data_IF_498930408591
#
_entry.id   IF_498930408591
#
_cell.length_a   1.000
_cell.length_b   1.000
_cell.length_c   1.000
_cell.angle_alpha   90.00
_cell.angle_beta   90.00
_cell.angle_gamma   90.00
#
_symmetry.space_group_name_H-M   'P 1'
#
loop_
_entity.id
_entity.type
_entity.pdbx_description
1 polymer ?
#
# COMPACT_ATOMS: atom_id res chain seq x y z
N UNK A 1 -1.64 -17.73 4.69
CA UNK A 1 -0.45 -17.44 5.34
C UNK A 1 -0.37 -18.05 5.93
N UNK A 2 0.58 -19.67 6.83
CA UNK A 2 0.97 -19.53 8.01
C UNK A 2 1.15 -18.89 8.81
N UNK A 3 2.00 -18.20 8.61
CA UNK A 3 1.89 -16.67 9.63
C UNK A 3 2.12 -15.36 8.50
N UNK A 4 1.56 -14.06 9.33
CA UNK A 4 1.53 -13.02 8.78
C UNK A 4 3.16 -12.98 7.82
N UNK A 5 2.92 -12.16 6.95
CA UNK A 5 4.30 -11.58 5.89
C UNK A 5 4.45 -10.32 6.79
N UNK A 6 5.86 -10.29 7.12
CA UNK A 6 6.70 -9.37 7.59
C UNK A 6 7.64 -8.37 6.76
N UNK A 7 7.17 -8.13 5.35
CA UNK A 7 7.89 -7.34 4.32
C UNK A 7 7.23 -7.43 2.63
N UNK A 8 7.01 -5.99 2.24
CA UNK A 8 6.85 -6.23 1.02
C UNK A 8 6.71 -6.90 -0.21
N UNK A 9 7.92 -7.81 0.20
CA UNK A 9 7.96 -8.74 -0.74
C UNK A 9 6.91 -9.81 -1.48
N UNK A 10 6.15 -9.41 -1.00
CA UNK A 10 5.01 -10.95 -1.06
C UNK A 10 4.02 -9.76 -1.91
N UNK A 11 3.92 -8.70 -2.04
CA UNK A 11 3.50 -8.07 -2.97
C UNK A 11 4.44 -7.03 -3.93
N UNK A 12 5.25 -7.48 -4.20
CA UNK A 12 7.12 -7.10 -4.91
C UNK A 12 7.20 -8.33 -5.49
N UNK A 13 7.45 -9.63 -5.49
CA UNK A 13 7.87 -10.80 -5.99
C UNK A 13 7.05 -11.87 -6.14
N UNK A 14 7.20 -12.86 -6.70
CA UNK A 14 6.45 -13.96 -7.04
C UNK A 14 6.59 -14.78 -5.91
N UNK A 15 5.76 -15.66 -4.98
CA UNK A 15 6.32 -16.56 -3.94
C UNK A 15 5.32 -17.91 -4.17
N UNK A 16 5.30 -18.66 -3.73
CA UNK A 16 4.84 -19.74 -3.44
C UNK A 16 4.03 -19.89 -2.10
N UNK A 17 2.89 -19.89 -1.97
CA UNK A 17 2.37 -19.40 0.01
C UNK A 17 2.10 -20.98 0.24
N UNK A 18 1.65 -20.88 1.75
CA UNK A 18 1.67 -21.68 2.10
C UNK A 18 0.43 -22.83 1.91
N UNK A 19 -0.69 -22.35 1.03
CA UNK A 19 -1.48 -23.49 -0.03
C UNK A 19 -1.07 -23.74 -0.95
N UNK A 20 0.42 -23.90 -1.28
CA UNK A 20 1.28 -24.09 -2.27
C UNK A 20 1.56 -23.94 -3.79
N UNK A 21 -0.03 -22.36 -3.57
CA UNK A 21 0.23 -22.22 -4.95
C UNK A 21 0.96 -20.44 -4.98
N UNK A 22 0.87 -20.21 -6.07
CA UNK A 22 1.93 -18.65 -6.60
C UNK A 22 0.79 -18.02 -6.01
N UNK A 23 1.83 -16.49 -5.63
CA UNK A 23 0.81 -15.41 -5.19
C UNK A 23 0.33 -14.85 -6.50
N UNK A 24 0.97 -14.96 -7.62
CA UNK A 24 1.02 -14.37 -9.09
C UNK A 24 -1.02 -13.93 -9.21
N UNK A 25 -1.57 -13.19 -9.75
CA UNK A 25 -2.80 -12.81 -10.12
C UNK A 25 -3.78 -13.00 -8.61
N UNK A 26 -3.16 -13.06 -7.60
CA UNK A 26 -3.81 -12.88 -6.10
C UNK A 26 -3.47 -11.83 -5.31
N UNK A 27 -2.33 -10.44 -6.24
CA UNK A 27 -1.83 -9.70 -4.91
C UNK A 27 -2.70 -8.29 -6.24
N UNK A 28 -2.80 -7.89 -5.09
CA UNK A 28 -3.36 -6.34 -5.44
C UNK A 28 -2.03 -5.25 -5.05
N UNK A 29 -2.28 -3.47 -5.69
CA UNK A 29 -1.67 -2.76 -5.45
C UNK A 29 -2.77 -1.71 -5.56
N UNK A 30 -2.03 -0.50 -5.00
CA UNK A 30 -2.85 0.69 -4.98
C UNK A 30 -2.81 1.82 -6.34
N UNK A 31 -3.42 2.15 -7.13
CA UNK A 31 -2.96 2.63 -8.69
C UNK A 31 -2.80 4.17 -8.51
N UNK A 32 -2.55 4.87 -6.83
CA UNK A 32 -2.39 6.14 -6.84
C UNK A 32 -0.82 6.04 -7.04
N UNK A 33 -0.03 7.51 -7.63
CA UNK A 33 1.18 7.55 -7.56
C UNK A 33 2.28 7.50 -6.00
N UNK A 34 1.60 7.13 -4.64
CA UNK A 34 2.12 7.55 -3.56
C UNK A 34 2.84 5.72 -3.48
N UNK A 35 2.44 4.63 -4.63
CA UNK A 35 3.19 3.37 -4.62
C UNK A 35 4.34 3.30 -5.46
N UNK A 36 4.74 4.40 -5.66
CA UNK A 36 6.26 4.71 -6.28
C UNK A 36 7.14 5.21 -5.23
N UNK A 37 6.36 5.66 -4.00
CA UNK A 37 7.51 5.43 -2.90
C UNK A 37 7.41 4.60 -1.87
N UNK A 38 6.23 3.45 -2.01
CA UNK A 38 6.47 1.82 -1.68
C UNK A 38 7.18 1.57 -2.17
N UNK A 39 7.46 1.40 -3.58
CA UNK A 39 9.09 0.78 -4.24
C UNK A 39 10.44 1.40 -4.04
N UNK A 40 10.08 2.80 -3.77
CA UNK A 40 11.42 3.18 -3.39
C UNK A 40 11.98 2.70 -2.27
N UNK A 41 11.22 2.96 -1.43
CA UNK A 41 11.09 2.23 0.12
C UNK A 41 11.78 1.01 0.31
N UNK A 42 11.05 0.02 -0.74
CA UNK A 42 11.73 -1.48 -0.97
C UNK A 42 12.98 -1.61 -1.52
N UNK A 43 13.37 -0.68 -2.36
CA UNK A 43 14.13 -0.60 -2.95
C UNK A 43 15.47 -0.07 -2.25
N UNK A 44 15.29 0.39 -1.37
CA UNK A 44 15.94 1.69 -0.05
C UNK A 44 16.35 0.20 0.74
N UNK A 45 15.95 -0.42 0.97
CA UNK A 45 16.13 -1.80 1.91
C UNK A 45 16.88 -2.99 1.61
N UNK A 46 16.36 -3.47 0.47
CA UNK A 46 16.91 -4.51 -0.51
C UNK A 46 17.88 -3.87 -1.63
N UNK A 47 18.08 -3.05 -1.96
CA UNK A 47 18.97 -2.26 -2.97
C UNK A 47 19.87 -1.24 -2.25
N UNK A 48 20.38 -1.33 -1.08
CA UNK A 48 21.23 -0.10 -0.46
C UNK A 48 22.33 0.57 -1.46
N UNK A 49 22.76 -0.07 -2.51
CA UNK A 49 23.73 0.80 -3.41
C UNK A 49 23.33 2.23 -4.43
N UNK A 50 21.70 1.70 -4.42
CA UNK A 50 21.02 2.65 -5.01
C UNK A 50 21.24 4.60 -4.24
N UNK A 51 21.69 4.34 -3.05
CA UNK A 51 21.35 5.44 -1.88
C UNK A 51 20.13 6.34 -1.99
N UNK A 52 18.87 5.49 -1.78
CA UNK A 52 17.47 6.10 -1.32
C UNK A 52 17.96 6.43 -0.36
N UNK A 53 17.63 7.53 0.35
CA UNK A 53 17.76 8.20 1.61
C UNK A 53 16.46 8.61 1.91
N UNK A 54 15.54 8.91 0.83
CA UNK A 54 14.09 9.63 1.12
C UNK A 54 13.48 9.03 0.02
N UNK A 55 12.45 8.18 0.16
CA UNK A 55 11.46 7.73 -0.49
C UNK A 55 10.62 8.50 -1.65
N UNK A 56 10.63 9.78 -0.77
CA UNK A 56 9.65 11.20 -1.30
C UNK A 56 10.59 12.02 -2.03
N UNK A 57 11.91 12.14 -2.18
CA UNK A 57 12.80 12.76 -2.76
C UNK A 57 13.75 11.76 -3.95
N UNK A 58 13.13 11.91 -4.51
CA UNK A 58 14.10 10.38 -5.54
C UNK A 58 14.93 10.96 -6.73
N UNK A 59 16.04 10.89 -6.72
CA UNK A 59 16.99 11.42 -8.08
C UNK A 59 16.03 10.17 -9.29
N UNK A 60 16.13 11.00 -10.56
CA UNK A 60 15.92 10.03 -11.53
C UNK A 60 15.89 9.04 -11.84
N UNK A 61 17.34 8.42 -11.87
CA UNK A 61 17.91 7.12 -11.50
C UNK A 61 16.79 6.20 -10.13
N UNK A 62 17.20 6.93 -9.58
CA UNK A 62 16.09 6.11 -8.29
C UNK A 62 14.45 5.85 -8.53
N UNK A 63 13.66 7.27 -9.48
CA UNK A 63 12.75 6.72 -9.85
C UNK A 63 12.22 5.98 -10.62
N UNK A 64 13.77 6.08 -11.81
CA UNK A 64 13.47 5.01 -12.70
C UNK A 64 13.65 3.62 -12.28
N UNK A 65 14.55 3.02 -11.36
CA UNK A 65 14.48 1.91 -10.65
C UNK A 65 13.16 1.34 -9.25
N UNK A 66 12.31 2.45 -9.37
CA UNK A 66 11.45 2.55 -8.86
C UNK A 66 10.32 1.97 -9.67
N UNK A 67 9.86 2.71 -11.01
CA UNK A 67 9.25 2.24 -12.33
C UNK A 67 9.83 0.90 -12.53
N UNK A 68 10.67 0.55 -12.79
CA UNK A 68 11.04 -0.82 -13.23
C UNK A 68 10.50 -2.23 -12.40
N UNK A 69 10.79 -1.71 -10.87
CA UNK A 69 10.10 -2.79 -9.95
C UNK A 69 8.47 -2.58 -10.03
N UNK A 70 7.95 -1.53 -9.79
CA UNK A 70 6.84 -1.36 -10.72
C UNK A 70 6.25 -2.48 -11.69
N UNK A 71 7.03 -1.70 -12.53
CA UNK A 71 6.79 -2.89 -14.05
C UNK A 71 7.19 -4.24 -13.92
N UNK A 72 7.72 -4.70 -13.12
CA UNK A 72 7.72 -6.61 -12.57
C UNK A 72 6.60 -6.47 -11.77
N UNK A 73 6.32 -5.51 -10.74
CA UNK A 73 5.55 -5.88 -9.69
C UNK A 73 3.71 -6.21 -10.71
N UNK A 74 3.73 -5.64 -11.88
CA UNK A 74 2.49 -5.54 -13.00
C UNK A 74 2.40 -7.17 -13.42
N UNK A 75 2.97 -7.89 -13.65
CA UNK A 75 2.73 -9.40 -13.81
C UNK A 75 2.67 -10.48 -12.48
N UNK A 76 2.11 -9.64 -11.53
CA UNK A 76 2.52 -10.37 -10.61
C UNK A 76 0.21 -9.68 -10.02
N UNK A 77 0.30 -8.61 -9.88
CA UNK A 77 -0.79 -7.73 -9.88
C UNK A 77 -2.26 -8.62 -10.39
N UNK A 78 -3.13 -8.77 -9.53
CA UNK A 78 -4.52 -9.39 -10.41
C UNK A 78 -5.05 -8.41 -10.56
N UNK A 79 -5.65 -7.79 -9.77
CA UNK A 79 -6.25 -6.33 -9.88
C UNK A 79 -5.11 -4.86 -9.21
N UNK A 80 -5.49 -3.72 -10.07
CA UNK A 80 -5.18 -2.41 -9.30
C UNK A 80 -6.74 -1.59 -8.34
N UNK A 81 -6.50 -1.30 -7.32
CA UNK A 81 -7.66 -0.87 -6.85
C UNK A 81 -7.41 0.93 -6.52
N UNK A 82 -8.54 1.69 -6.68
CA UNK A 82 -8.63 2.72 -6.49
C UNK A 82 -9.51 3.72 -5.53
N UNK A 83 -10.35 2.41 -5.23
CA UNK A 83 -11.52 2.65 -4.20
C UNK A 83 -11.45 2.24 -3.15
N UNK A 84 -11.65 2.37 -1.73
CA UNK A 84 -11.59 1.52 -0.84
C UNK A 84 -12.27 0.13 -0.49
N UNK A 85 -13.39 0.47 -1.08
CA UNK A 85 -14.78 -0.48 -1.22
C UNK A 85 -14.56 -1.82 -2.40
N UNK A 86 -13.76 -1.56 -3.45
CA UNK A 86 -13.59 -2.22 -4.33
C UNK A 86 -12.28 -3.55 -3.64
N UNK A 87 -11.76 -2.81 -2.65
CA UNK A 87 -10.42 -3.54 -2.23
C UNK A 87 -10.97 -4.56 -1.32
N UNK A 88 -12.10 -3.96 -0.56
CA UNK A 88 -13.04 -4.88 0.29
C UNK A 88 -13.58 -6.21 -0.16
N UNK A 89 -14.30 -5.63 -1.03
CA UNK A 89 -14.75 -6.84 -2.04
C UNK A 89 -14.12 -7.66 -2.50
N UNK A 90 -13.06 -7.00 -3.13
CA UNK A 90 -12.05 -7.79 -3.39
C UNK A 90 -11.36 -9.36 -2.29
N UNK A 91 -10.90 -8.52 -1.47
CA UNK A 91 -10.39 -9.76 -0.07
C UNK A 91 -11.33 -10.61 0.30
N UNK A 92 -13.01 -9.92 0.17
CA UNK A 92 -14.11 -10.70 1.02
C UNK A 92 -14.49 -11.72 -0.09
N UNK A 93 -14.59 -11.74 -1.68
CA UNK A 93 -15.21 -12.72 -2.68
C UNK A 93 -14.16 -12.97 -3.54
N UNK A 94 -13.28 -12.60 -4.01
CA UNK A 94 -12.47 -12.72 -5.20
C UNK A 94 -11.03 -13.55 -4.74
N UNK A 95 -10.83 -13.81 -3.43
CA UNK A 95 -9.35 -14.61 -3.32
C UNK A 95 -8.31 -13.62 -2.90
N UNK A 96 -7.74 -12.32 -3.31
CA UNK A 96 -6.49 -12.15 -3.23
C UNK A 96 -6.27 -12.38 -2.18
N UNK A 97 -4.95 -12.26 -1.88
CA UNK A 97 -3.89 -12.58 -0.78
C UNK A 97 -3.56 -11.33 0.15
N UNK A 98 -2.98 -10.70 -0.36
CA UNK A 98 -1.74 -9.58 -0.27
C UNK A 98 -2.31 -8.12 -0.98
N UNK A 99 -2.03 -7.35 -0.14
CA UNK A 99 -1.89 -5.54 -0.71
C UNK A 99 -2.08 -4.84 0.16
N UNK A 100 -0.79 -3.50 -0.62
CA UNK A 100 -1.41 -2.60 0.32
C UNK A 100 -2.60 -1.92 0.45
N UNK A 101 -2.66 -1.26 1.98
CA UNK A 101 -4.06 -1.04 2.30
C UNK A 101 -3.85 0.06 3.05
N UNK A 102 -5.11 0.50 3.62
CA UNK A 102 -4.98 1.71 4.81
C UNK A 102 -6.21 1.47 5.92
N UNK A 103 -5.65 1.61 6.68
CA UNK A 103 -6.69 1.69 7.89
C UNK A 103 -8.05 1.61 7.96
N UNK A 104 -9.28 1.92 7.15
CA UNK A 104 -9.56 2.43 6.85
C UNK A 104 -10.43 0.83 6.30
N UNK A 105 -9.92 0.42 5.29
CA UNK A 105 -10.70 -0.91 4.81
C UNK A 105 -10.07 -2.53 5.84
N UNK A 106 -8.62 -1.93 6.47
CA UNK A 106 -8.35 -3.22 7.31
C UNK A 106 -9.40 -3.08 8.83
N UNK A 107 -9.79 -2.09 9.02
CA UNK A 107 -10.85 -1.98 10.14
C UNK A 107 -12.36 -2.57 9.96
N UNK A 108 -12.70 -2.18 8.58
CA UNK A 108 -13.96 -2.96 8.20
C UNK A 108 -13.95 -4.52 7.78
N UNK A 109 -13.26 -4.96 7.15
CA UNK A 109 -12.69 -6.21 7.11
C UNK A 109 -12.38 -6.89 8.12
N UNK A 110 -12.02 -6.72 9.32
CA UNK A 110 -11.67 -7.20 10.82
C UNK A 110 -12.98 -7.09 11.23
N UNK A 111 -13.67 -5.88 11.04
CA UNK A 111 -15.05 -5.71 12.08
C UNK A 111 -16.53 -6.71 11.15
N UNK A 112 -15.78 -7.17 9.96
CA UNK A 112 -16.92 -7.86 9.32
C UNK A 112 -16.09 -9.55 9.55
N UNK A 113 -15.54 -9.98 10.46
CA UNK A 113 -14.84 -10.97 11.01
C UNK A 113 -14.26 -11.65 9.69
N UNK A 114 -14.00 -11.12 8.61
CA UNK A 114 -13.02 -11.92 7.44
C UNK A 114 -11.42 -11.65 8.15
N UNK A 115 -10.87 -13.20 7.78
CA UNK A 115 -9.63 -13.53 7.80
C UNK A 115 -8.27 -12.83 7.50
N UNK A 116 -8.63 -11.49 7.93
CA UNK A 116 -7.51 -10.88 7.54
C UNK A 116 -6.49 -10.55 8.75
N UNK A 117 -5.29 -9.85 8.11
CA UNK A 117 -3.86 -9.23 9.27
C UNK A 117 -2.98 -8.46 8.38
N UNK A 118 -3.22 -7.24 9.15
CA UNK A 118 -2.46 -5.95 9.10
C UNK A 118 -1.21 -5.81 9.88
N UNK A 119 -0.33 -5.83 8.95
CA UNK A 119 1.43 -5.44 9.38
C UNK A 119 2.15 -4.18 8.82
N UNK A 120 2.89 -3.69 9.73
CA UNK A 120 3.94 -2.81 9.27
C UNK A 120 4.90 -3.22 8.51
N UNK A 121 5.27 -3.47 7.34
CA UNK A 121 6.40 -3.95 6.45
C UNK A 121 7.75 -3.60 7.59
N UNK A 122 9.24 -4.53 7.14
CA UNK A 122 9.92 -4.20 8.15
C UNK A 122 11.01 -3.21 7.39
N UNK A 123 10.43 -3.03 5.93
CA UNK A 123 11.03 -2.14 5.07
C UNK A 123 10.35 -0.18 5.34
N UNK A 124 9.16 -0.53 6.23
CA UNK A 124 8.56 0.59 6.73
C UNK A 124 7.28 0.55 5.95
N UNK A 125 6.22 1.43 6.12
CA UNK A 125 4.86 2.01 5.33
C UNK A 125 5.28 3.85 4.98
N UNK A 126 4.65 3.85 3.79
CA UNK A 126 4.30 5.53 3.15
C UNK A 126 3.15 5.44 3.53
N UNK A 127 3.26 6.79 4.38
CA UNK A 127 1.97 7.72 5.13
C UNK A 127 1.71 9.08 4.30
N UNK A 128 0.26 9.29 5.21
CA UNK A 128 0.29 10.55 5.09
C UNK A 128 -1.29 11.35 6.26
N UNK A 129 -0.96 12.55 6.24
CA UNK A 129 -1.75 12.86 7.22
C UNK A 129 -2.83 14.05 6.20
N UNK A 130 -4.43 13.71 6.55
CA UNK A 130 -4.89 15.15 6.02
C UNK A 130 -5.11 15.74 7.38
N UNK A 131 -5.20 17.45 6.67
CA UNK A 131 -5.61 18.49 7.64
C UNK A 131 -6.97 19.11 7.12
N UNK A 132 -7.70 19.52 8.37
CA UNK A 132 -8.86 20.40 8.35
C UNK A 132 -7.74 21.69 8.54
N UNK A 133 -8.45 22.42 7.02
CA UNK A 133 -8.17 23.75 7.05
C UNK A 133 -9.24 24.86 7.21
N UNK A 134 -8.88 25.94 7.77
CA UNK A 134 -10.35 27.23 7.89
C UNK A 134 -10.12 28.26 6.79
N UNK A 135 -10.78 28.44 5.53
CA UNK A 135 -10.31 29.51 5.00
C UNK A 135 -10.11 30.97 5.67
N UNK A 136 -9.07 31.85 4.92
CA UNK A 136 -8.82 32.98 5.80
C UNK A 136 -10.21 34.21 6.21
N UNK A 137 -10.88 34.06 4.89
CA UNK A 137 -12.11 35.00 5.24
C UNK A 137 -13.47 34.11 5.34
N UNK A 138 -13.34 33.22 6.00
CA UNK A 138 -14.23 32.19 6.31
C UNK A 138 -15.55 33.06 7.78
N UNK A 139 -16.58 33.39 7.19
CA UNK A 139 -17.92 34.28 7.37
C UNK A 139 -17.63 33.95 8.70
N UNK A 140 -17.58 32.30 9.45
CA UNK A 140 -18.25 31.26 10.80
C UNK A 140 -16.99 30.89 11.08
N UNK A 141 -15.98 31.49 11.34
CA UNK A 141 -14.67 30.70 11.58
C UNK A 141 -15.27 30.02 13.35
N UNK A 142 -15.90 30.13 14.45
CA UNK A 142 -15.92 29.75 15.44
C UNK A 142 -16.93 29.02 15.34
N UNK A 143 -17.97 28.39 14.07
CA UNK A 143 -18.45 27.00 14.00
C UNK A 143 -17.67 26.05 13.06
N UNK A 144 -16.77 26.73 12.33
CA UNK A 144 -15.86 25.38 11.68
C UNK A 144 -14.27 24.94 12.78
N UNK A 145 -14.19 25.69 14.17
CA UNK A 145 -13.68 25.48 15.08
C UNK A 145 -14.50 24.42 15.87
N UNK A 146 -16.04 24.84 15.93
CA UNK A 146 -16.17 23.72 16.98
C UNK A 146 -16.54 22.30 15.79
N UNK A 147 -16.83 22.24 15.06
CA UNK A 147 -16.87 21.45 13.87
C UNK A 147 -15.90 19.98 13.91
N UNK A 148 -14.33 20.42 13.99
CA UNK A 148 -13.25 20.06 14.01
C UNK A 148 -13.07 19.62 15.74
#
# INVERSE_FOLDING_TARGET
FSEAPTSWNVVFEEQTLGDGQSNKGRVQAFDGPIHIADAAMYLMYHQPDLGIKDPYELTQDQYQASLNLLRQQRELVGRYWHDAFMQIDDFTNEGFVASGSWPFQVNLLVGAEQPISSVIPKEGATGWADTTMVHSEAANVNCAYLWM
#
